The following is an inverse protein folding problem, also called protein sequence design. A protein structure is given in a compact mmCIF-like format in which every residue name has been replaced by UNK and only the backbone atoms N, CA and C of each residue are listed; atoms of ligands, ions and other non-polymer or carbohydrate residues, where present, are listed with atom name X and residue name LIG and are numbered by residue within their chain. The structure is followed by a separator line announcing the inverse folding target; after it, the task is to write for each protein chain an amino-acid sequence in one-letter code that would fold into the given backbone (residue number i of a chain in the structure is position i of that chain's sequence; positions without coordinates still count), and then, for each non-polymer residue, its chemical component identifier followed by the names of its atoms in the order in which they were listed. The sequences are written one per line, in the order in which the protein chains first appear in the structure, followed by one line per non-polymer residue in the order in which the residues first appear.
data_IF_543325986935
#
_entry.id   IF_543325986935
#
_cell.length_a   1.000
_cell.length_b   1.000
_cell.length_c   1.000
_cell.angle_alpha   90.00
_cell.angle_beta   90.00
_cell.angle_gamma   90.00
#
_symmetry.space_group_name_H-M   'P 1'
#
loop_
_entity.id
_entity.type
_entity.pdbx_description
1 polymer ?
#
# COMPACT_ATOMS: atom_id res chain seq x y z
N UNK A 1 32.60 11.98 13.91
CA UNK A 1 32.51 12.15 12.69
C UNK A 1 31.33 11.46 12.52
N UNK A 2 30.74 10.97 12.87
CA UNK A 2 29.67 9.96 12.28
C UNK A 2 28.69 10.01 10.82
N UNK A 3 29.51 9.30 10.40
CA UNK A 3 28.75 8.60 9.36
C UNK A 3 27.40 7.89 9.33
N UNK A 4 26.39 9.28 9.72
CA UNK A 4 25.25 8.80 9.15
C UNK A 4 24.45 8.35 7.74
N UNK A 5 24.71 7.23 7.30
CA UNK A 5 24.80 6.92 6.39
C UNK A 5 22.95 6.28 6.72
N UNK A 6 22.33 7.64 6.74
CA UNK A 6 20.57 7.33 6.63
C UNK A 6 19.96 6.76 5.25
N UNK A 7 19.96 5.53 5.60
CA UNK A 7 19.41 4.59 4.27
C UNK A 7 17.77 4.79 5.35
N UNK A 8 17.32 5.71 3.99
CA UNK A 8 15.83 6.35 4.79
C UNK A 8 15.01 4.70 5.09
N UNK A 9 14.53 4.70 6.31
CA UNK A 9 13.66 3.76 6.72
C UNK A 9 12.54 3.56 6.14
N UNK A 10 12.66 1.99 5.57
CA UNK A 10 11.19 1.45 4.63
C UNK A 10 9.56 2.10 5.60
N UNK A 11 8.88 2.98 4.91
CA UNK A 11 8.02 3.33 5.52
C UNK A 11 6.82 2.89 3.98
N UNK A 12 5.44 2.67 4.14
CA UNK A 12 4.33 2.83 3.39
C UNK A 12 3.23 2.86 4.63
N UNK A 13 2.37 3.49 4.04
CA UNK A 13 0.97 3.80 4.69
C UNK A 13 -0.31 4.17 4.20
N UNK A 14 -1.46 3.65 4.46
CA UNK A 14 -2.59 4.24 3.62
C UNK A 14 -3.62 4.64 4.81
N UNK A 15 -3.84 6.09 4.62
CA UNK A 15 -4.04 6.40 5.49
C UNK A 15 -5.84 7.31 5.07
N UNK A 16 -7.03 7.12 6.09
CA UNK A 16 -8.20 7.49 5.03
C UNK A 16 -8.40 8.94 6.10
N UNK A 17 -8.96 9.82 5.38
CA UNK A 17 -9.07 10.87 6.21
C UNK A 17 -10.44 11.23 6.94
N UNK A 18 -10.42 11.75 8.24
CA UNK A 18 -11.79 11.30 8.92
C UNK A 18 -13.11 11.87 8.61
N UNK A 19 -12.96 13.40 7.68
CA UNK A 19 -14.33 13.90 7.27
C UNK A 19 -14.34 12.64 6.42
N UNK A 20 -15.67 12.53 6.52
CA UNK A 20 -16.93 11.66 5.41
C UNK A 20 -17.23 12.81 4.20
N UNK A 21 -16.74 14.51 4.07
CA UNK A 21 -16.92 15.41 3.51
C UNK A 21 -15.68 15.58 2.25
N UNK A 22 -14.75 15.39 3.24
CA UNK A 22 -13.43 15.47 2.33
C UNK A 22 -13.28 14.03 1.22
N UNK A 23 -13.15 13.02 2.18
CA UNK A 23 -13.34 11.10 1.51
C UNK A 23 -11.83 11.07 0.58
N UNK A 24 -11.03 11.56 1.28
CA UNK A 24 -9.39 11.07 0.71
C UNK A 24 -8.85 9.97 1.30
N UNK A 25 -8.15 9.39 0.48
CA UNK A 25 -7.39 8.20 1.09
C UNK A 25 -5.65 9.27 0.18
N UNK A 26 -5.13 9.07 1.71
CA UNK A 26 -3.40 9.28 1.56
C UNK A 26 -2.53 8.13 1.53
N UNK A 27 -1.76 8.05 0.76
CA UNK A 27 -0.43 6.73 0.45
C UNK A 27 0.85 7.96 0.77
N UNK A 28 1.52 7.21 1.49
CA UNK A 28 2.56 8.67 2.17
C UNK A 28 3.95 6.92 2.50
N UNK A 29 4.95 7.43 1.92
CA UNK A 29 5.93 6.19 1.45
C UNK A 29 7.15 7.18 1.62
N UNK A 30 8.20 6.28 2.40
CA UNK A 30 9.55 6.53 1.67
C UNK A 30 9.74 5.92 0.46
N UNK A 31 11.40 6.40 -0.58
CA UNK A 31 11.67 5.75 -1.65
C UNK A 31 11.44 4.26 -2.12
N UNK A 32 11.83 3.34 -0.83
CA UNK A 32 11.46 2.01 -0.60
C UNK A 32 9.99 1.20 -0.66
N UNK A 33 9.67 2.25 0.00
CA UNK A 33 8.04 1.51 0.52
C UNK A 33 6.92 1.62 -1.06
N UNK A 34 7.58 3.21 -1.81
CA UNK A 34 6.89 3.30 -2.91
C UNK A 34 7.05 2.42 -4.34
N UNK A 35 8.25 1.77 -4.23
CA UNK A 35 8.99 1.48 -5.13
C UNK A 35 8.26 0.10 -4.59
N UNK A 36 8.52 -0.60 -3.55
CA UNK A 36 7.95 -1.93 -2.71
C UNK A 36 6.24 -1.75 -3.80
N UNK A 37 5.11 -0.64 -3.53
CA UNK A 37 3.62 -0.86 -3.54
C UNK A 37 3.62 -1.00 -5.52
N UNK A 38 4.81 -0.02 -6.40
CA UNK A 38 4.82 0.04 -7.58
C UNK A 38 5.36 -1.30 -8.20
N UNK A 39 5.92 -1.99 -7.46
CA UNK A 39 6.73 -3.32 -7.55
C UNK A 39 5.30 -4.45 -7.48
N UNK A 40 4.52 -4.26 -6.42
CA UNK A 40 3.21 -5.02 -6.41
C UNK A 40 2.29 -4.99 -7.55
N UNK A 41 2.03 -3.67 -7.66
CA UNK A 41 0.51 -2.98 -8.80
C UNK A 41 1.50 -4.01 -10.19
N UNK A 42 2.81 -3.93 -10.62
CA UNK A 42 3.57 -4.10 -11.85
C UNK A 42 3.25 -5.70 -11.66
N UNK A 43 2.90 -6.77 -10.62
CA UNK A 43 3.20 -8.23 -10.17
C UNK A 43 1.52 -8.26 -11.07
N UNK A 44 0.88 -8.02 -10.14
CA UNK A 44 -0.24 -7.75 -10.34
C UNK A 44 -0.85 -8.01 -11.85
N UNK A 45 -0.30 -6.66 -12.75
CA UNK A 45 -0.42 -6.32 -13.94
C UNK A 45 -0.07 -7.48 -14.58
N UNK A 46 1.06 -8.35 -14.74
CA UNK A 46 2.24 -9.17 -15.43
C UNK A 46 0.93 -10.34 -15.33
N UNK A 47 0.94 -10.74 -13.94
CA UNK A 47 -0.11 -11.92 -13.50
C UNK A 47 -1.75 -11.89 -14.31
N UNK A 48 -2.25 -10.70 -14.27
CA UNK A 48 -3.64 -10.69 -14.72
C UNK A 48 -3.58 -10.78 -16.54
N UNK A 49 -2.21 -10.38 -17.33
CA UNK A 49 -1.86 -10.38 -18.40
C UNK A 49 -1.82 -11.47 -18.89
N UNK A 50 -1.16 -12.52 -18.07
CA UNK A 50 -0.93 -13.97 -18.32
C UNK A 50 -2.73 -14.78 -18.19
N UNK A 51 -3.18 -14.44 -17.77
CA UNK A 51 -4.64 -14.98 -17.63
C UNK A 51 -4.72 -15.61 -15.77
N UNK A 52 -3.92 -15.44 -15.04
CA UNK A 52 -4.23 -15.45 -13.43
C UNK A 52 -4.74 -14.05 -13.18
N UNK A 53 -6.37 -14.35 -12.60
CA UNK A 53 -6.72 -13.34 -11.85
C UNK A 53 -6.08 -13.51 -10.38
N UNK A 54 -5.27 -12.15 -9.93
CA UNK A 54 -4.77 -12.46 -8.66
C UNK A 54 -5.52 -10.99 -8.00
N UNK A 55 -5.42 -10.95 -6.51
CA UNK A 55 -5.27 -10.05 -5.64
C UNK A 55 -3.87 -9.75 -5.13
N UNK A 56 -3.94 -8.76 -4.27
CA UNK A 56 -2.65 -8.86 -2.98
C UNK A 56 -3.14 -8.08 -1.63
N UNK A 57 -2.58 -8.33 -0.90
CA UNK A 57 -3.03 -7.86 0.68
C UNK A 57 -1.47 -7.37 1.27
N UNK A 58 -1.82 -5.93 1.16
CA UNK A 58 -0.31 -5.12 2.16
C UNK A 58 -1.07 -5.28 3.58
N UNK A 59 -0.28 -5.84 4.37
CA UNK A 59 -1.00 -5.74 6.07
C UNK A 59 0.61 -5.33 6.28
N UNK A 60 -0.12 -4.31 7.77
CA UNK A 60 0.95 -4.31 8.78
C UNK A 60 1.68 -5.59 9.81
N UNK A 61 2.11 -5.34 10.07
CA UNK A 61 2.77 -6.43 11.28
C UNK A 61 1.94 -6.66 12.50
N UNK A 62 1.16 -5.93 12.74
CA UNK A 62 0.10 -5.86 14.13
C UNK A 62 -1.11 -6.83 13.23
N UNK A 63 -0.95 -6.63 11.75
CA UNK A 63 -1.90 -7.91 11.07
C UNK A 63 -1.83 -8.86 10.13
N UNK A 64 -0.40 -9.16 10.65
CA UNK A 64 0.48 -10.28 9.82
C UNK A 64 1.33 -10.39 8.67
N UNK A 65 0.96 -9.04 8.49
CA UNK A 65 1.80 -8.97 7.23
C UNK A 65 3.11 -7.94 7.16
N UNK A 66 3.90 -7.69 6.05
CA UNK A 66 5.18 -6.84 6.77
C UNK A 66 5.38 -5.35 5.20
N UNK A 67 4.01 -5.11 4.33
CA UNK A 67 4.27 -4.27 3.64
C UNK A 67 3.58 -2.91 3.63
N UNK A 68 2.86 -3.13 5.11
CA UNK A 68 2.79 -1.57 5.85
C UNK A 68 3.51 -1.50 7.01
N UNK A 69 3.90 -0.14 7.41
CA UNK A 69 4.18 0.74 8.42
C UNK A 69 3.27 1.07 9.40
N UNK A 70 3.47 0.75 10.99
CA UNK A 70 2.08 0.76 11.62
C UNK A 70 2.17 2.39 12.17
N UNK A 71 3.47 3.31 11.69
CA UNK A 71 3.29 4.67 12.58
C UNK A 71 2.62 5.31 11.41
N UNK A 72 1.21 5.91 11.83
CA UNK A 72 0.69 7.41 10.77
C UNK A 72 1.38 8.37 10.59
N UNK A 73 1.11 8.79 9.73
CA UNK A 73 1.91 10.05 8.88
C UNK A 73 0.95 11.36 8.82
N UNK A 74 -0.41 11.13 9.31
CA UNK A 74 -1.12 12.41 9.46
C UNK A 74 -2.21 12.33 10.76
N UNK A 75 -2.51 13.38 11.26
CA UNK A 75 -3.18 13.48 12.97
C UNK A 75 -4.90 13.14 12.59
N UNK A 76 -5.14 14.00 11.50
CA UNK A 76 -6.15 13.72 10.83
C UNK A 76 -7.09 12.79 10.06
N UNK A 77 -6.21 11.69 9.82
CA UNK A 77 -6.85 10.80 9.64
C UNK A 77 -6.58 9.15 10.03
N UNK A 78 -7.23 8.09 9.70
CA UNK A 78 -7.28 6.74 9.79
C UNK A 78 -6.14 5.63 8.93
N UNK A 79 -5.42 5.49 10.08
CA UNK A 79 -4.37 4.63 9.65
C UNK A 79 -5.43 3.21 9.15
N UNK A 80 -4.78 2.87 7.99
CA UNK A 80 -5.41 1.36 7.27
C UNK A 80 -4.17 0.29 7.49
N UNK A 81 -4.79 -0.81 8.24
CA UNK A 81 -3.55 -1.61 8.50
C UNK A 81 -4.04 -2.97 7.38
N UNK A 82 -5.01 -2.79 6.66
CA UNK A 82 -4.58 -4.14 5.58
C UNK A 82 -5.78 -3.01 4.55
N UNK A 83 -4.79 -3.31 3.39
CA UNK A 83 -4.89 -2.69 2.12
C UNK A 83 -5.13 -4.18 0.90
N UNK A 84 -6.37 -4.36 -0.20
CA UNK A 84 -6.31 -4.69 -0.95
C UNK A 84 -6.31 -4.68 -1.92
N UNK A 85 -5.47 -5.03 -3.04
CA UNK A 85 -5.70 -4.57 -4.69
C UNK A 85 -5.87 -5.39 -5.36
N UNK A 86 -6.26 -5.13 -6.45
CA UNK A 86 -7.53 -6.31 -7.28
C UNK A 86 -7.09 -5.46 -8.39
N UNK A 87 -6.66 -6.37 -9.65
CA UNK A 87 -6.35 -6.18 -10.96
C UNK A 87 -6.81 -7.88 -11.81
N UNK A 88 -8.68 -6.97 -12.56
CA UNK A 88 -9.07 -7.69 -13.50
C UNK A 88 -8.67 -7.27 -14.46
N UNK A 89 -8.96 -8.56 -15.45
CA UNK A 89 -8.88 -8.35 -17.09
C UNK A 89 -10.35 -7.89 -17.02
N UNK A 90 -10.35 -6.22 -18.18
CA UNK A 90 -11.38 -5.77 -18.12
C UNK A 90 -12.80 -6.64 -18.75
N UNK A 91 -13.78 -5.38 -17.52
CA UNK A 91 -15.58 -6.21 -17.67
C UNK A 91 -15.52 -7.35 -17.63
N UNK A 92 -15.54 -7.82 -16.23
CA UNK A 92 -16.88 -9.17 -15.65
C UNK A 92 -16.14 -8.45 -13.93
N UNK A 93 -17.33 -7.75 -13.76
CA UNK A 93 -17.73 -7.45 -12.13
C UNK A 93 -18.48 -8.79 -12.14
N UNK A 94 -17.96 -10.04 -11.79
CA UNK A 94 -18.67 -10.98 -11.19
C UNK A 94 -18.71 -11.62 -9.34
N UNK A 95 -20.28 -10.84 -9.36
CA UNK A 95 -20.81 -10.85 -7.82
C UNK A 95 -20.83 -12.38 -7.32
#
# INVERSE_FOLDING_TARGET
MDNDSSSEKYMLTFELHKSDELRELSIHGSADGLEALANALMRLVRNTKQGHFNHDHLMSDSWGGTELTSGPQAEDSTLLHHVKIYCYKGEKLQW
#
